data_IF_501858701182
#
_entry.id   IF_501858701182
#
_cell.length_a   1.000
_cell.length_b   1.000
_cell.length_c   1.000
_cell.angle_alpha   90.00
_cell.angle_beta   90.00
_cell.angle_gamma   90.00
#
_symmetry.space_group_name_H-M   'P 1'
#
loop_
_entity.id
_entity.type
_entity.pdbx_description
1 polymer ?
#
# COMPACT_ATOMS: atom_id res chain seq x y z
N UNK A 1 -38.62 26.49 -58.99
CA UNK A 1 -37.77 25.58 -59.10
C UNK A 1 -36.83 26.99 -59.01
N UNK A 2 -36.55 27.48 -57.96
CA UNK A 2 -35.27 28.23 -57.58
C UNK A 2 -35.06 28.00 -55.58
N UNK A 3 -33.27 27.56 -56.03
CA UNK A 3 -32.24 28.50 -54.77
C UNK A 3 -32.30 27.19 -53.67
N UNK A 4 -31.56 26.11 -53.48
CA UNK A 4 -30.72 25.86 -52.18
C UNK A 4 -29.68 26.57 -51.35
N UNK A 5 -30.11 26.41 -50.16
CA UNK A 5 -29.45 27.27 -49.44
C UNK A 5 -27.91 25.97 -48.92
N UNK A 6 -27.13 26.52 -49.29
CA UNK A 6 -25.37 25.92 -48.71
C UNK A 6 -25.60 26.73 -47.15
N UNK A 7 -25.37 25.70 -46.25
CA UNK A 7 -24.74 26.29 -45.04
C UNK A 7 -23.46 25.53 -44.90
N UNK A 8 -22.47 26.32 -45.18
CA UNK A 8 -20.95 25.61 -44.48
C UNK A 8 -20.71 25.62 -42.95
N UNK A 9 -20.82 24.40 -42.98
CA UNK A 9 -20.33 24.46 -41.18
C UNK A 9 -18.56 24.40 -40.93
N UNK A 10 -18.17 24.90 -40.03
CA UNK A 10 -16.72 24.83 -39.92
C UNK A 10 -16.24 24.18 -38.97
N UNK A 11 -15.35 22.85 -39.25
CA UNK A 11 -14.98 21.62 -38.41
C UNK A 11 -14.43 22.32 -37.33
N UNK A 12 -14.58 21.09 -35.85
CA UNK A 12 -14.50 21.15 -34.83
C UNK A 12 -13.27 20.50 -34.68
N UNK A 13 -11.87 21.43 -34.44
CA UNK A 13 -10.46 20.48 -34.48
C UNK A 13 -10.49 19.93 -33.36
N UNK A 14 -10.66 18.79 -32.89
CA UNK A 14 -10.48 17.64 -31.43
C UNK A 14 -8.88 17.19 -31.93
N UNK A 15 -8.06 18.22 -30.44
CA UNK A 15 -6.79 17.58 -30.93
C UNK A 15 -7.00 16.58 -29.39
N UNK A 16 -6.78 15.12 -29.73
CA UNK A 16 -6.32 14.00 -29.08
C UNK A 16 -5.42 14.32 -28.31
N UNK A 17 -5.40 14.35 -26.77
CA UNK A 17 -4.05 14.78 -25.99
C UNK A 17 -4.09 12.61 -25.81
N UNK A 18 -3.20 12.61 -25.80
CA UNK A 18 -2.27 10.85 -25.48
C UNK A 18 -1.74 10.86 -24.20
N UNK A 19 -2.27 11.06 -22.99
CA UNK A 19 -2.12 10.73 -21.61
C UNK A 19 -0.88 9.35 -22.14
N UNK A 20 -0.03 9.72 -21.72
CA UNK A 20 1.13 8.08 -21.78
C UNK A 20 1.04 7.57 -20.04
N UNK A 21 0.09 6.90 -19.89
CA UNK A 21 0.42 6.12 -18.96
C UNK A 21 0.59 5.25 -18.44
N UNK A 22 2.26 5.76 -17.90
CA UNK A 22 3.40 4.62 -17.31
C UNK A 22 2.55 3.57 -16.75
N UNK A 23 3.42 2.44 -17.36
CA UNK A 23 2.80 1.04 -17.33
C UNK A 23 3.44 0.90 -15.81
N UNK A 24 2.79 0.26 -14.69
CA UNK A 24 3.11 0.29 -13.28
C UNK A 24 4.04 -0.78 -14.03
N UNK A 25 5.14 -1.03 -13.12
CA UNK A 25 6.39 -1.77 -12.82
C UNK A 25 5.55 -3.35 -12.58
N UNK A 26 5.39 -4.34 -12.93
CA UNK A 26 4.42 -5.78 -12.51
C UNK A 26 5.73 -5.73 -11.08
N UNK A 27 5.25 -6.08 -10.08
CA UNK A 27 6.35 -6.96 -8.96
C UNK A 27 6.07 -7.81 -9.32
N UNK A 28 6.98 -9.44 -9.31
CA UNK A 28 6.06 -10.30 -9.64
C UNK A 28 5.28 -10.91 -8.20
N UNK A 29 4.01 -10.98 -8.48
CA UNK A 29 3.29 -11.65 -7.47
C UNK A 29 3.69 -12.86 -6.81
N UNK A 30 4.02 -13.37 -5.84
CA UNK A 30 4.19 -14.08 -4.75
C UNK A 30 3.10 -14.87 -5.18
N UNK A 31 2.62 -16.31 -5.73
CA UNK A 31 1.01 -17.00 -5.67
C UNK A 31 1.18 -17.19 -4.41
N UNK A 32 -0.05 -17.61 -3.53
CA UNK A 32 0.07 -18.23 -2.49
C UNK A 32 -1.29 -18.37 -2.59
N UNK A 33 -1.23 -20.01 -2.61
CA UNK A 33 -2.06 -20.84 -2.61
C UNK A 33 -2.73 -21.28 -1.18
N UNK A 34 -3.85 -21.67 -0.85
CA UNK A 34 -4.35 -21.75 0.62
C UNK A 34 -3.20 -22.38 1.57
N UNK A 35 -2.95 -21.52 3.22
CA UNK A 35 -1.41 -21.75 3.35
C UNK A 35 -1.63 -20.72 4.53
N UNK A 36 -0.02 -20.38 4.77
CA UNK A 36 0.18 -19.78 5.39
C UNK A 36 1.62 -19.31 5.11
N UNK A 37 1.96 -17.75 4.96
CA UNK A 37 2.77 -17.36 4.00
C UNK A 37 3.79 -16.09 5.26
N UNK A 38 5.40 -16.44 5.08
CA UNK A 38 5.69 -15.17 6.33
C UNK A 38 5.44 -13.90 5.30
N UNK A 39 5.21 -13.06 5.87
CA UNK A 39 5.59 -11.57 5.72
C UNK A 39 6.58 -10.14 6.65
N UNK A 40 7.40 -10.22 6.16
CA UNK A 40 8.32 -9.00 7.21
C UNK A 40 8.55 -7.85 6.22
N UNK A 41 8.79 -6.92 6.44
CA UNK A 41 8.99 -5.30 6.33
C UNK A 41 10.11 -5.07 7.18
N UNK A 42 10.87 -3.41 6.93
CA UNK A 42 11.58 -3.59 7.58
C UNK A 42 11.94 -1.63 6.76
N UNK A 43 11.85 -1.16 7.55
CA UNK A 43 12.44 0.58 7.44
C UNK A 43 13.37 1.29 8.21
N UNK A 44 14.43 1.79 7.54
CA UNK A 44 15.29 2.38 8.64
C UNK A 44 15.44 3.37 8.03
N UNK A 45 15.74 4.43 8.53
CA UNK A 45 15.62 6.29 8.24
C UNK A 45 17.67 6.74 8.72
N UNK A 46 17.58 7.92 7.78
CA UNK A 46 19.39 8.38 8.40
C UNK A 46 19.37 8.70 9.06
N UNK A 47 18.41 8.90 10.08
CA UNK A 47 18.63 9.33 11.44
C UNK A 47 19.01 8.19 12.36
N UNK A 48 19.00 6.58 12.17
CA UNK A 48 19.14 5.90 12.48
C UNK A 48 17.85 4.80 13.22
N UNK A 49 16.58 5.82 13.22
CA UNK A 49 15.50 5.03 13.21
C UNK A 49 15.07 4.30 12.57
N UNK A 50 14.40 3.24 13.16
CA UNK A 50 13.74 1.81 12.65
C UNK A 50 12.68 1.38 13.00
N UNK A 51 11.89 0.99 11.84
CA UNK A 51 10.48 -0.06 11.74
C UNK A 51 10.31 -0.95 11.35
N UNK A 52 9.71 -2.11 11.79
CA UNK A 52 9.74 -3.15 11.09
C UNK A 52 8.25 -4.02 11.40
N UNK A 53 7.79 -4.54 10.56
CA UNK A 53 6.59 -5.13 10.44
C UNK A 53 7.20 -7.11 10.47
N UNK A 54 6.82 -8.18 10.97
CA UNK A 54 7.04 -9.63 11.17
C UNK A 54 6.06 -9.76 11.77
N UNK A 55 4.84 -10.74 10.61
CA UNK A 55 3.74 -11.64 10.61
C UNK A 55 3.91 -12.72 9.80
N UNK A 56 2.43 -12.97 9.57
CA UNK A 56 1.92 -14.17 8.59
C UNK A 56 1.47 -13.69 7.95
N UNK A 57 0.77 -14.29 6.68
CA UNK A 57 -0.71 -13.91 5.78
C UNK A 57 -0.80 -15.08 5.51
N UNK A 58 -2.36 -15.46 6.22
CA UNK A 58 -2.92 -16.65 6.02
C UNK A 58 -4.26 -16.75 4.80
N UNK A 59 -4.23 -17.44 4.31
CA UNK A 59 -5.44 -17.50 3.31
C UNK A 59 -6.07 -18.68 3.20
N UNK A 60 -7.44 -18.87 3.14
CA UNK A 60 -8.15 -20.16 3.43
C UNK A 60 -8.72 -20.67 1.82
N UNK A 61 -7.93 -19.88 0.75
CA UNK A 61 -8.36 -20.69 -0.84
C UNK A 61 -9.37 -20.79 -1.16
N UNK A 62 -10.52 -19.81 -0.85
CA UNK A 62 -12.18 -19.38 -1.26
C UNK A 62 -12.19 -17.89 -0.99
N UNK A 63 -11.53 -17.15 -0.65
CA UNK A 63 -11.54 -15.46 -0.83
C UNK A 63 -11.21 -14.89 1.00
N UNK A 64 -11.00 -15.41 1.66
CA UNK A 64 -10.24 -15.01 3.30
C UNK A 64 -9.09 -15.16 3.55
N UNK A 65 -8.55 -13.72 3.36
CA UNK A 65 -7.22 -13.44 4.34
C UNK A 65 -6.94 -13.22 5.28
N UNK A 66 -6.14 -13.41 6.00
CA UNK A 66 -5.37 -13.21 7.40
C UNK A 66 -4.17 -12.64 7.71
N UNK A 67 -3.98 -11.27 8.06
CA UNK A 67 -2.52 -10.80 8.28
C UNK A 67 -2.65 -10.41 9.77
N UNK A 68 -2.02 -11.75 10.69
CA UNK A 68 -1.11 -11.31 11.65
C UNK A 68 0.08 -10.57 12.00
N UNK A 69 0.53 -10.04 12.94
CA UNK A 69 2.34 -9.86 13.19
C UNK A 69 2.29 -9.09 14.54
N UNK A 70 3.11 -8.08 14.38
CA UNK A 70 3.54 -6.79 14.98
C UNK A 70 4.51 -6.25 14.69
N UNK A 71 4.48 -4.62 14.76
CA UNK A 71 4.97 -3.89 14.42
C UNK A 71 6.27 -3.72 15.31
N UNK A 72 7.36 -3.18 15.69
CA UNK A 72 8.48 -2.55 16.32
C UNK A 72 8.98 -1.53 15.38
N UNK A 73 8.64 -0.47 16.32
CA UNK A 73 8.87 0.77 16.31
C UNK A 73 10.40 1.28 17.50
N UNK A 74 11.97 1.93 16.40
CA UNK A 74 12.60 2.07 17.36
C UNK A 74 13.01 3.83 17.13
N UNK A 75 13.51 4.48 18.10
CA UNK A 75 13.38 5.90 17.84
C UNK A 75 14.95 6.37 18.73
N UNK A 76 15.17 7.04 18.33
CA UNK A 76 16.43 7.96 19.43
C UNK A 76 15.06 8.72 20.34
N UNK A 77 15.97 8.97 21.36
CA UNK A 77 15.26 9.61 22.82
C UNK A 77 14.25 10.84 22.58
N UNK A 78 14.56 11.37 21.51
CA UNK A 78 14.09 12.91 21.12
C UNK A 78 12.96 12.88 20.18
N UNK A 79 13.02 11.69 19.35
CA UNK A 79 12.56 11.83 18.05
C UNK A 79 11.11 10.83 18.31
N UNK A 80 9.92 10.97 17.81
CA UNK A 80 8.80 10.30 17.70
C UNK A 80 8.45 9.44 16.51
N UNK A 81 8.37 8.09 16.15
CA UNK A 81 8.14 7.41 14.99
C UNK A 81 6.47 7.25 15.56
N UNK A 82 5.69 6.83 14.20
CA UNK A 82 4.27 6.20 14.55
C UNK A 82 4.45 5.41 13.20
N UNK A 83 4.27 3.74 13.40
CA UNK A 83 4.17 3.11 12.23
C UNK A 83 2.93 2.50 11.94
N UNK A 84 2.94 1.94 11.12
CA UNK A 84 1.60 1.32 10.60
C UNK A 84 1.53 0.11 9.40
N UNK A 85 0.53 -0.72 9.30
CA UNK A 85 0.84 -1.39 8.27
C UNK A 85 -0.36 -0.91 7.33
N UNK A 86 -0.23 -0.73 5.98
CA UNK A 86 -0.76 -0.50 5.03
C UNK A 86 -1.49 -1.56 3.93
N UNK A 87 -2.48 -1.87 3.80
CA UNK A 87 -3.12 -2.74 3.02
C UNK A 87 -4.20 -2.47 1.90
N UNK A 88 -4.05 -2.78 0.41
CA UNK A 88 -5.09 -2.68 -0.26
C UNK A 88 -5.21 -3.88 -1.21
N UNK A 89 -6.81 -3.88 -1.79
CA UNK A 89 -6.67 -5.18 -2.68
C UNK A 89 -6.58 -4.26 -4.39
N UNK A 90 -6.52 -5.22 -5.27
CA UNK A 90 -6.24 -4.54 -6.54
C UNK A 90 -7.53 -3.67 -7.19
N UNK A 91 -8.66 -3.57 -6.74
CA UNK A 91 -9.22 -2.34 -6.76
C UNK A 91 -10.05 -1.84 -5.70
N UNK A 92 -8.78 -1.95 -4.40
CA UNK A 92 -9.29 -0.94 -3.02
C UNK A 92 -8.50 -0.21 -3.26
N UNK A 93 -9.39 1.46 -2.65
CA UNK A 93 -7.85 2.29 -1.70
C UNK A 93 -6.93 1.32 -1.01
N UNK A 94 -6.17 2.18 -0.51
CA UNK A 94 -5.56 1.69 0.60
C UNK A 94 -5.90 2.07 1.74
N UNK A 95 -6.04 0.98 2.92
CA UNK A 95 -5.97 1.55 4.19
C UNK A 95 -5.32 0.67 5.24
N UNK A 96 -5.67 1.55 6.81
CA UNK A 96 -4.05 1.38 7.43
C UNK A 96 -4.55 0.18 8.04
N UNK A 97 -3.84 -0.47 9.16
CA UNK A 97 -4.21 -1.33 9.80
C UNK A 97 -4.67 -0.29 11.35
N UNK A 98 -5.86 -1.57 11.79
CA UNK A 98 -6.45 -0.51 13.16
C UNK A 98 -5.72 -0.24 13.90
N UNK A 99 -4.28 -0.63 13.84
CA UNK A 99 -3.53 -0.36 15.50
C UNK A 99 -1.99 0.10 14.89
N UNK A 100 -1.42 0.59 15.29
CA UNK A 100 -0.45 1.84 14.84
C UNK A 100 1.01 1.35 16.24
N UNK A 101 1.99 1.17 15.60
CA UNK A 101 2.92 1.15 16.90
C UNK A 101 3.75 2.62 16.68
N UNK A 102 3.35 3.52 17.94
CA UNK A 102 4.01 4.98 17.98
C UNK A 102 5.09 4.48 19.50
N UNK A 103 6.27 5.30 18.99
CA UNK A 103 7.35 4.90 20.45
C UNK A 103 7.01 6.23 21.10
N UNK A 104 5.83 7.18 20.63
CA UNK A 104 5.88 8.42 21.77
C UNK A 104 7.06 9.21 21.94
N UNK A 105 7.14 9.27 23.30
CA UNK A 105 8.34 9.90 24.18
C UNK A 105 9.20 9.07 24.41
N UNK A 106 9.02 7.52 24.42
CA UNK A 106 10.04 6.72 24.13
C UNK A 106 10.95 6.46 23.50
N UNK A 107 11.79 5.24 23.45
CA UNK A 107 12.71 4.83 22.62
C UNK A 107 11.74 3.63 21.73
N UNK A 108 10.81 2.88 21.79
CA UNK A 108 10.29 2.03 21.31
C UNK A 108 8.96 2.05 21.07
N UNK A 109 8.51 2.19 20.17
CA UNK A 109 6.78 1.97 20.09
C UNK A 109 6.26 0.47 19.32
N UNK A 110 5.23 -0.10 19.96
CA UNK A 110 4.67 -2.09 19.81
C UNK A 110 3.32 -1.54 19.33
N UNK A 111 3.22 -2.43 18.34
CA UNK A 111 1.34 -2.98 18.27
C UNK A 111 1.60 -4.36 17.54
N UNK A 112 0.57 -4.87 18.20
CA UNK A 112 -0.12 -6.08 17.32
C UNK A 112 -0.81 -6.06 16.29
N UNK A 113 -0.90 -6.34 15.32
CA UNK A 113 -1.84 -6.68 13.70
C UNK A 113 -2.31 -7.72 13.71
N UNK A 114 -3.80 -7.39 13.49
CA UNK A 114 -4.90 -8.46 13.24
C UNK A 114 -5.59 -8.07 11.82
N UNK A 115 -6.01 -7.97 10.89
CA UNK A 115 -6.31 -7.48 9.89
C UNK A 115 -6.85 -9.07 9.44
N UNK A 116 -8.01 -8.97 8.78
CA UNK A 116 -9.04 -10.21 8.28
C UNK A 116 -9.85 -9.47 7.29
N UNK A 117 -10.13 -10.16 5.78
CA UNK A 117 -10.49 -9.44 4.81
C UNK A 117 -11.03 -10.72 3.65
N UNK A 118 -11.86 -9.85 2.73
CA UNK A 118 -11.94 -10.76 1.49
C UNK A 118 -11.53 -10.08 0.57
N UNK A 119 -10.66 -11.24 -1.09
CA UNK A 119 -10.53 -10.76 -2.03
C UNK A 119 -11.11 -12.03 -3.26
N UNK A 120 -11.95 -11.58 -4.06
CA UNK A 120 -11.87 -12.70 -5.18
C UNK A 120 -10.65 -13.41 -5.26
N UNK A 121 -10.99 -14.71 -5.99
CA UNK A 121 -9.99 -15.87 -6.38
C UNK A 121 -9.00 -14.86 -7.52
N UNK A 122 -7.79 -14.59 -7.23
CA UNK A 122 -6.67 -13.95 -8.60
C UNK A 122 -6.87 -12.68 -8.72
N UNK A 123 -7.29 -11.99 -7.41
CA UNK A 123 -6.50 -10.71 -7.12
C UNK A 123 -5.82 -10.54 -6.24
N UNK A 124 -5.25 -9.40 -6.31
CA UNK A 124 -3.69 -9.47 -5.46
C UNK A 124 -4.04 -8.64 -4.49
N UNK A 125 -3.63 -9.04 -3.14
CA UNK A 125 -3.13 -8.16 -1.90
C UNK A 125 -1.90 -7.49 -1.57
N UNK A 126 -1.80 -6.07 -1.33
CA UNK A 126 -0.92 -5.37 -1.44
C UNK A 126 -0.55 -5.20 -0.09
N UNK A 127 0.23 -4.98 0.30
CA UNK A 127 0.87 -4.76 1.68
C UNK A 127 1.98 -3.97 1.84
N UNK A 128 2.29 -2.54 3.04
CA UNK A 128 3.48 -2.15 3.18
C UNK A 128 3.94 -1.86 4.71
N UNK A 129 4.69 -1.72 5.29
CA UNK A 129 5.07 -0.77 6.49
C UNK A 129 5.12 0.89 6.31
N UNK A 130 4.41 1.52 6.72
CA UNK A 130 4.23 2.91 6.84
C UNK A 130 4.70 3.57 7.91
N UNK A 131 5.49 4.50 8.16
CA UNK A 131 6.26 5.32 9.05
C UNK A 131 5.95 6.84 8.60
N UNK A 132 5.78 7.58 9.94
CA UNK A 132 5.19 8.77 10.31
C UNK A 132 6.20 9.14 11.34
N UNK A 133 7.37 10.59 11.03
CA UNK A 133 7.99 11.12 12.22
C UNK A 133 8.03 12.06 12.51
N UNK A 134 7.94 12.83 13.65
CA UNK A 134 7.90 14.45 14.40
C UNK A 134 9.25 14.91 13.90
N UNK A 135 9.09 16.34 13.68
CA UNK A 135 10.79 17.18 13.28
C UNK A 135 11.09 16.78 12.07
N UNK A 136 11.14 16.33 11.31
CA UNK A 136 11.82 16.26 10.12
C UNK A 136 11.13 16.15 9.02
N UNK A 137 11.79 16.93 7.84
CA UNK A 137 10.87 18.09 6.74
C UNK A 137 10.83 16.46 5.53
N UNK A 138 10.63 15.49 5.78
CA UNK A 138 10.41 14.36 5.33
C UNK A 138 9.81 12.78 5.96
N UNK A 139 8.80 13.47 6.39
CA UNK A 139 8.17 12.19 8.39
C UNK A 139 7.88 11.53 7.30
N UNK A 140 7.53 11.23 6.40
CA UNK A 140 6.85 9.99 5.27
C UNK A 140 7.92 9.22 4.77
N UNK A 141 7.80 8.15 5.22
CA UNK A 141 8.48 6.93 4.89
C UNK A 141 7.98 5.61 4.52
N UNK A 142 7.29 4.54 3.56
CA UNK A 142 6.87 3.65 3.27
C UNK A 142 8.17 2.75 3.31
N UNK A 143 8.00 1.47 3.55
CA UNK A 143 8.66 -0.08 2.83
C UNK A 143 8.34 0.13 1.40
N UNK A 144 9.31 -0.42 0.82
CA UNK A 144 8.83 -1.43 -0.67
C UNK A 144 7.74 -2.70 -0.29
N UNK A 145 6.96 -2.25 -1.10
CA UNK A 145 5.25 -2.52 -1.73
C UNK A 145 5.53 -4.08 -1.49
N UNK A 146 4.77 -5.13 -0.88
CA UNK A 146 4.68 -6.68 -1.07
C UNK A 146 3.34 -7.25 -2.06
N UNK A 147 3.36 -7.77 -2.89
CA UNK A 147 2.30 -8.24 -3.85
C UNK A 147 2.43 -9.66 -3.79
N UNK A 148 0.93 -10.10 -3.06
CA UNK A 148 0.42 -11.41 -3.40
C UNK A 148 -0.59 -11.71 -3.90
N UNK A 149 -0.27 -12.35 -5.07
CA UNK A 149 -1.47 -12.76 -5.81
C UNK A 149 -2.36 -14.11 -4.93
N UNK A 150 -3.32 -14.41 -5.08
CA UNK A 150 -3.94 -14.82 -4.43
C UNK A 150 -4.57 -16.10 -4.92
N UNK A 151 -4.87 -17.30 -4.92
CA UNK A 151 -5.06 -18.32 -5.71
C UNK A 151 -5.96 -19.61 -5.01
#
# INVERSE_FOLDING_TARGET
MTSTLKKIAPAALSTVFVLGVAAPSASAADGVDAGSTAVNFYVKRNTGDTSSFRGTLTWDGKGGYHVTGEINAITYPVNRITSWLEYSGEHESWKNSPNEADSGNSKYGYAKIDIAGTLPKGERLDLRLNTWQSQIFWAWQPSDKKTYTIS
#
